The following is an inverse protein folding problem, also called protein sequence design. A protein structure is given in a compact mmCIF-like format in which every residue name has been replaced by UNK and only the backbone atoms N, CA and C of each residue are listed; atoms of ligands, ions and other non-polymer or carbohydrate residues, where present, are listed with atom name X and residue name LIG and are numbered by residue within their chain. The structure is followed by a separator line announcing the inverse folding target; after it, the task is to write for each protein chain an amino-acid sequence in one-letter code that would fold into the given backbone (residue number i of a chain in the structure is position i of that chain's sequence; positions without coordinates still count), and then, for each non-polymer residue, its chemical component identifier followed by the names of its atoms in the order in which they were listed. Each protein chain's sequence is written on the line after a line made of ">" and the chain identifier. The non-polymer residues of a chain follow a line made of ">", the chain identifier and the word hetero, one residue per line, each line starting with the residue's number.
data_IF_822353137484
#
_entry.id   IF_822353137484
#
_cell.length_a   1.000
_cell.length_b   1.000
_cell.length_c   1.000
_cell.angle_alpha   90.00
_cell.angle_beta   90.00
_cell.angle_gamma   90.00
#
_symmetry.space_group_name_H-M   'P 1'
#
loop_
_entity.id
_entity.type
_entity.pdbx_description
1 polymer ?
#
# COMPACT_ATOMS: atom_id res chain seq x y z
N UNK A 1 -5.91 15.08 -13.17
CA UNK A 1 -5.45 15.27 -12.25
C UNK A 1 -4.62 14.22 -12.08
N UNK A 2 -3.99 13.85 -10.86
CA UNK A 2 -3.22 12.32 -10.95
C UNK A 2 -4.15 11.55 -9.84
N UNK A 3 -4.45 9.77 -10.37
CA UNK A 3 -4.40 8.69 -9.54
C UNK A 3 -3.96 7.86 -9.25
N UNK A 4 -3.51 6.78 -8.65
CA UNK A 4 -2.71 5.61 -8.13
C UNK A 4 -3.58 4.38 -8.52
N UNK A 5 -2.97 3.64 -9.38
CA UNK A 5 -3.45 2.65 -9.24
C UNK A 5 -2.12 1.51 -8.49
N UNK A 6 -2.70 0.50 -7.88
CA UNK A 6 -2.03 -0.86 -6.61
C UNK A 6 -2.04 -1.74 -7.20
N UNK A 7 -1.66 -2.97 -6.92
CA UNK A 7 -1.69 -3.95 -7.13
C UNK A 7 -1.52 -4.97 -5.69
N UNK A 8 -2.63 -5.42 -4.99
CA UNK A 8 -3.08 -5.85 -4.04
C UNK A 8 -1.90 -7.15 -3.69
N UNK A 9 -1.78 -7.96 -4.54
CA UNK A 9 -0.41 -9.08 -4.36
C UNK A 9 1.09 -8.32 -4.36
N UNK A 10 1.06 -7.01 -4.43
CA UNK A 10 2.11 -6.57 -4.20
C UNK A 10 2.78 -6.14 -3.26
N UNK A 11 1.42 -5.86 -2.08
CA UNK A 11 1.22 -5.50 -0.91
C UNK A 11 2.14 -6.41 0.25
N UNK A 12 2.78 -5.86 0.52
CA UNK A 12 3.74 -6.98 1.33
C UNK A 12 2.93 -6.92 2.60
N UNK A 13 2.26 -7.87 3.02
CA UNK A 13 1.65 -8.45 4.24
C UNK A 13 2.00 -9.54 5.21
N UNK A 14 2.56 -9.35 6.19
CA UNK A 14 3.12 -10.81 6.70
C UNK A 14 2.12 -11.55 7.14
N UNK A 15 1.91 -12.91 6.60
CA UNK A 15 0.82 -13.36 6.94
C UNK A 15 0.22 -13.71 8.15
N UNK A 16 1.04 -13.49 9.40
CA UNK A 16 0.27 -13.01 10.81
C UNK A 16 -0.40 -12.15 10.86
N UNK A 17 -0.20 -10.83 10.16
CA UNK A 17 -0.90 -10.21 10.26
C UNK A 17 -2.01 -10.12 9.52
N UNK A 18 -1.74 -10.70 8.31
CA UNK A 18 -3.27 -10.54 7.36
C UNK A 18 -4.31 -11.31 8.25
N UNK A 19 -3.88 -12.97 8.47
CA UNK A 19 -5.26 -13.93 9.76
C UNK A 19 -5.44 -13.37 11.11
N UNK A 20 -4.53 -11.98 11.84
CA UNK A 20 -5.21 -11.05 12.59
C UNK A 20 -5.73 -9.97 12.22
N UNK A 21 -5.72 -9.68 10.59
CA UNK A 21 -6.74 -8.83 9.96
C UNK A 21 -8.28 -9.52 9.83
N UNK A 22 -8.29 -10.49 9.21
CA UNK A 22 -9.35 -11.26 8.87
C UNK A 22 -9.98 -12.04 9.95
N UNK A 23 -9.71 -12.47 11.29
CA UNK A 23 -10.18 -12.47 12.78
C UNK A 23 -10.67 -10.93 13.00
N UNK A 24 -10.08 -10.10 12.97
CA UNK A 24 -11.07 -8.87 13.50
C UNK A 24 -11.95 -8.15 12.48
N UNK A 25 -12.01 -8.70 11.51
CA UNK A 25 -13.04 -7.63 10.37
C UNK A 25 -11.96 -6.62 10.06
N UNK A 26 -10.80 -6.71 9.91
CA UNK A 26 -10.43 -5.56 9.39
C UNK A 26 -9.10 -5.28 7.97
N UNK A 27 -9.11 -4.47 7.35
CA UNK A 27 -8.27 -4.54 6.87
C UNK A 27 -6.77 -3.50 6.59
N UNK A 28 -5.75 -4.68 6.41
CA UNK A 28 -4.76 -4.27 6.41
C UNK A 28 -3.87 -3.05 6.23
N UNK A 29 -4.59 -2.31 4.72
CA UNK A 29 -4.09 -1.19 4.47
C UNK A 29 -5.13 0.23 5.11
N UNK A 30 -5.61 -0.43 6.21
CA UNK A 30 -6.55 0.59 6.84
C UNK A 30 -5.80 0.83 8.57
N UNK A 31 -4.41 0.20 8.85
CA UNK A 31 -4.06 -0.10 9.82
C UNK A 31 -2.89 0.59 9.75
N UNK A 32 -2.65 1.19 11.09
CA UNK A 32 -1.63 2.33 11.29
C UNK A 32 -0.49 1.82 11.10
N UNK A 33 0.50 2.32 10.56
CA UNK A 33 2.15 1.37 10.69
C UNK A 33 3.09 2.78 11.22
N UNK A 34 3.50 2.24 12.41
CA UNK A 34 4.80 2.79 12.62
C UNK A 34 6.07 3.01 12.62
N UNK A 35 6.34 2.60 11.30
CA UNK A 35 7.58 1.95 10.82
C UNK A 35 7.71 1.94 8.99
N UNK A 36 7.00 2.86 8.95
CA UNK A 36 7.03 2.37 7.17
C UNK A 36 6.72 3.92 6.48
N UNK A 37 7.73 3.72 5.28
CA UNK A 37 7.02 5.04 4.38
C UNK A 37 6.52 4.47 2.90
N UNK A 38 5.72 5.33 2.28
CA UNK A 38 5.22 5.55 1.09
C UNK A 38 6.02 6.43 0.30
N UNK A 39 6.61 5.76 -0.97
CA UNK A 39 7.51 6.78 -1.95
C UNK A 39 6.57 6.81 -3.37
N UNK A 40 6.70 8.43 -3.80
CA UNK A 40 6.41 8.56 -5.27
C UNK A 40 7.62 8.91 -5.89
N UNK A 41 8.02 7.91 -7.17
CA UNK A 41 9.24 8.31 -7.50
C UNK A 41 8.52 8.52 -9.25
N UNK A 42 9.97 9.38 -9.92
CA UNK A 42 9.50 9.14 -11.50
C UNK A 42 10.16 7.93 -11.64
N UNK A 43 9.14 7.08 -12.75
CA UNK A 43 10.25 6.18 -13.39
C UNK A 43 11.56 5.34 -13.53
N UNK A 44 12.16 6.59 -13.66
CA UNK A 44 13.94 6.23 -13.82
C UNK A 44 14.59 6.10 -12.74
N UNK A 45 13.89 6.27 -11.76
CA UNK A 45 14.31 6.48 -10.34
C UNK A 45 14.51 5.31 -9.63
N UNK A 46 13.22 4.61 -9.90
CA UNK A 46 12.42 3.24 -9.25
C UNK A 46 13.36 2.52 -8.97
N UNK A 47 13.99 1.86 -9.77
CA UNK A 47 14.99 0.55 -9.38
C UNK A 47 16.13 1.07 -8.61
N UNK A 48 16.33 2.40 -8.84
CA UNK A 48 17.61 2.94 -7.80
C UNK A 48 17.17 3.52 -6.84
N UNK A 49 16.14 3.36 -6.32
CA UNK A 49 15.38 4.22 -4.89
C UNK A 49 14.91 2.45 -4.51
N UNK A 50 14.47 1.67 -5.02
CA UNK A 50 14.11 0.51 -4.46
C UNK A 50 15.69 -0.23 -3.93
N UNK A 51 16.38 -0.36 -4.86
CA UNK A 51 17.63 -1.02 -4.43
C UNK A 51 18.20 -0.10 -2.74
N UNK A 52 18.07 1.23 -2.68
CA UNK A 52 18.90 1.72 -1.85
C UNK A 52 17.91 1.46 -0.50
N UNK A 53 16.37 1.39 -0.34
CA UNK A 53 15.76 1.07 0.31
C UNK A 53 16.14 -0.19 1.14
N UNK A 54 16.43 -1.52 -0.08
CA UNK A 54 16.50 -2.63 0.47
C UNK A 54 18.13 -3.08 0.60
N UNK A 55 18.61 -1.95 0.41
CA UNK A 55 19.92 -2.00 1.42
C UNK A 55 19.88 -1.83 2.65
N UNK A 56 18.87 -0.94 3.28
CA UNK A 56 18.63 -1.05 4.47
C UNK A 56 18.10 -1.81 5.41
N UNK A 57 18.52 -2.65 6.55
CA UNK A 57 18.18 -3.54 8.04
C UNK A 57 16.23 -3.29 7.58
N UNK A 58 15.63 -2.02 7.40
CA UNK A 58 14.72 -1.90 8.23
C UNK A 58 13.75 -1.46 6.47
N UNK A 59 14.28 -1.29 5.80
CA UNK A 59 13.66 -1.58 4.00
C UNK A 59 13.70 -2.45 3.17
N UNK A 60 14.22 -3.97 4.13
CA UNK A 60 14.65 -5.17 3.11
C UNK A 60 13.23 -5.48 2.78
N UNK A 61 12.18 -5.34 2.69
CA UNK A 61 10.70 -5.71 2.69
C UNK A 61 10.29 -4.76 1.43
N UNK A 62 10.85 -3.85 1.21
CA UNK A 62 10.32 -2.61 0.74
C UNK A 62 9.91 -3.12 -1.10
N UNK A 63 8.93 -2.58 -1.70
CA UNK A 63 8.44 -2.96 -3.14
C UNK A 63 7.95 -1.87 -3.91
N UNK A 64 7.52 -2.10 -5.33
CA UNK A 64 6.82 -1.58 -5.82
C UNK A 64 5.28 -1.82 -6.00
N UNK A 65 4.41 -0.90 -5.37
CA UNK A 65 2.88 -1.44 -5.52
C UNK A 65 2.23 -0.94 -6.12
N UNK A 66 2.64 -0.03 -7.45
CA UNK A 66 1.86 0.57 -8.18
C UNK A 66 2.22 1.03 -8.77
N UNK A 67 1.49 2.74 -9.43
CA UNK A 67 1.91 3.58 -10.38
C UNK A 67 0.99 4.51 -10.32
N UNK A 68 1.59 5.78 -10.75
CA UNK A 68 0.72 7.27 -10.38
C UNK A 68 -0.13 7.10 -12.50
N UNK A 69 -1.58 7.32 -12.51
CA UNK A 69 -1.81 7.95 -13.59
C UNK A 69 -2.56 8.96 -13.94
N UNK A 70 -2.61 9.36 -14.97
CA UNK A 70 -3.34 10.42 -15.50
C UNK A 70 -4.85 10.39 -14.92
N UNK A 71 -5.41 10.93 -13.74
CA UNK A 71 -6.69 10.51 -13.33
C UNK A 71 -7.55 11.67 -13.28
N UNK A 72 -8.79 12.90 -13.52
CA UNK A 72 -9.57 13.58 -13.16
C UNK A 72 -9.95 13.30 -11.64
N UNK A 73 -10.54 12.06 -11.43
CA UNK A 73 -11.29 12.04 -10.44
C UNK A 73 -10.05 11.95 -8.96
N UNK A 74 -9.18 11.63 -9.22
CA UNK A 74 -8.12 11.17 -8.27
C UNK A 74 -8.11 10.54 -7.34
N UNK A 75 -9.00 9.05 -8.14
CA UNK A 75 -8.67 8.14 -7.29
C UNK A 75 -7.50 7.08 -7.02
N UNK A 76 -7.72 6.53 -5.74
CA UNK A 76 -6.53 5.49 -5.77
C UNK A 76 -7.63 3.47 -5.77
N UNK A 77 -7.05 3.46 -7.16
CA UNK A 77 -7.96 2.04 -7.07
C UNK A 77 -6.83 0.78 -6.99
N UNK A 78 -7.52 -0.33 -6.81
CA UNK A 78 -6.56 -1.53 -6.49
C UNK A 78 -7.14 -2.83 -7.65
N UNK A 79 -5.78 -3.28 -7.93
CA UNK A 79 -6.13 -4.75 -8.61
C UNK A 79 -6.23 -5.78 -7.54
N UNK A 80 -7.00 -6.48 -7.57
CA UNK A 80 -7.17 -7.42 -6.78
C UNK A 80 -6.93 -8.79 -7.06
N UNK A 81 -6.16 -9.40 -6.30
CA UNK A 81 -5.64 -10.80 -6.38
C UNK A 81 -6.40 -12.60 -7.53
N UNK A 82 -7.68 -11.03 -7.79
CA UNK A 82 -8.38 -12.29 -8.81
C UNK A 82 -8.57 -11.24 -9.81
N UNK A 83 -8.07 -10.32 -10.21
CA UNK A 83 -7.58 -9.33 -11.44
C UNK A 83 -9.01 -8.29 -11.86
N UNK A 84 -10.00 -8.59 -10.70
CA UNK A 84 -10.75 -7.11 -10.25
C UNK A 84 -10.25 -5.83 -10.06
N UNK A 85 -10.97 -4.70 -10.79
CA UNK A 85 -10.39 -3.48 -10.19
C UNK A 85 -11.50 -3.06 -8.69
N UNK A 86 -10.99 -2.21 -7.42
CA UNK A 86 -11.92 -1.95 -6.39
C UNK A 86 -11.20 -0.30 -6.42
N UNK A 87 -11.91 0.59 -5.80
CA UNK A 87 -11.63 2.08 -5.35
C UNK A 87 -11.67 1.66 -4.01
N UNK A 88 -9.65 1.75 -3.69
CA UNK A 88 -9.80 2.08 -2.41
C UNK A 88 -10.11 3.57 -1.68
N UNK A 89 -11.43 3.18 -0.72
CA UNK A 89 -11.89 4.14 -0.13
C UNK A 89 -11.14 4.57 1.02
N UNK A 90 -11.90 6.29 1.27
CA UNK A 90 -10.91 6.77 2.93
C UNK A 90 -11.90 6.33 3.73
N UNK A 91 -11.18 5.88 4.64
CA UNK A 91 -11.57 5.68 5.94
C UNK A 91 -12.37 6.52 6.66
N UNK A 92 -13.88 6.17 6.79
CA UNK A 92 -14.80 6.85 7.39
C UNK A 92 -14.88 6.68 9.02
N UNK A 93 -13.75 6.46 9.38
CA UNK A 93 -13.55 6.64 10.96
C UNK A 93 -12.15 5.85 11.24
N UNK A 94 -12.07 6.03 12.17
CA UNK A 94 -10.45 5.29 13.02
C UNK A 94 -11.16 4.21 13.84
N UNK A 95 -10.35 2.77 12.39
CA UNK A 95 -10.81 1.50 13.51
C UNK A 95 -10.55 0.69 14.60
N UNK A 96 -9.08 1.45 14.96
CA UNK A 96 -9.50 1.47 16.64
C UNK A 96 -8.41 2.37 17.08
N UNK A 97 -9.97 2.89 18.45
CA UNK A 97 -9.89 3.54 18.96
C UNK A 97 -8.24 3.66 20.01
N UNK A 98 -7.59 4.56 19.67
CA UNK A 98 -6.59 5.43 20.75
C UNK A 98 -5.26 4.36 19.94
N UNK A 99 -5.20 3.77 18.46
CA UNK A 99 -4.15 3.44 17.65
C UNK A 99 -3.23 4.86 17.36
N UNK A 100 -1.82 4.92 18.15
CA UNK A 100 -1.24 6.30 18.11
C UNK A 100 -1.58 7.68 18.77
#
# INVERSE_FOLDING_TARGET
>A
GVGIVIAEDAIPVKPQVAAACELLGLEPLNVANEGKLVAVVAPEGADALLAAMRAHPLGADAVIIGTIVDDPHRFVQMTTAFGGGRIVDWLAGEQLPRIC
#
